data_IF_583391481163
#
_entry.id   IF_583391481163
#
_cell.length_a   1.000
_cell.length_b   1.000
_cell.length_c   1.000
_cell.angle_alpha   90.00
_cell.angle_beta   90.00
_cell.angle_gamma   90.00
#
_symmetry.space_group_name_H-M   'P 1'
#
loop_
_entity.id
_entity.type
_entity.pdbx_description
1 polymer ?
#
# COMPACT_ATOMS: atom_id res chain seq x y z
N UNK A 1 -46.25 24.89 -36.01
CA UNK A 1 -45.22 25.39 -37.39
C UNK A 1 -44.33 24.90 -36.81
N UNK A 2 -43.78 23.74 -37.52
CA UNK A 2 -43.62 23.23 -39.11
C UNK A 2 -41.99 24.36 -38.90
N UNK A 3 -40.88 22.73 -39.35
CA UNK A 3 -40.24 22.13 -40.41
C UNK A 3 -39.47 21.52 -39.65
N UNK A 4 -38.93 20.38 -39.80
CA UNK A 4 -38.50 19.31 -40.98
C UNK A 4 -37.88 19.50 -41.72
N UNK A 5 -36.85 19.10 -41.67
CA UNK A 5 -35.52 19.13 -42.37
C UNK A 5 -34.51 17.70 -42.09
N UNK A 6 -35.33 17.14 -43.29
CA UNK A 6 -34.19 15.55 -43.59
C UNK A 6 -33.30 15.75 -45.12
N UNK A 7 -32.46 15.17 -44.78
CA UNK A 7 -31.49 14.45 -45.83
C UNK A 7 -30.71 13.95 -45.37
N UNK A 8 -30.57 12.34 -45.42
CA UNK A 8 -30.53 12.00 -47.04
C UNK A 8 -29.05 11.62 -47.37
N UNK A 9 -29.00 10.10 -46.95
CA UNK A 9 -27.62 9.61 -48.32
C UNK A 9 -26.62 10.15 -48.21
N UNK A 10 -25.42 8.85 -48.46
CA UNK A 10 -24.91 7.76 -49.09
C UNK A 10 -23.90 7.26 -48.38
N UNK A 11 -23.43 6.11 -47.61
CA UNK A 11 -22.77 4.58 -48.69
C UNK A 11 -21.20 5.01 -49.59
N UNK A 12 -20.54 4.32 -48.89
CA UNK A 12 -20.03 3.61 -49.72
C UNK A 12 -19.01 2.28 -48.72
N UNK A 13 -18.75 0.87 -49.33
CA UNK A 13 -18.44 0.30 -48.95
C UNK A 13 -17.08 -0.38 -49.77
N UNK A 14 -15.72 0.04 -49.06
CA UNK A 14 -14.83 -1.10 -49.05
C UNK A 14 -14.23 -1.93 -48.31
N UNK A 15 -14.49 -3.21 -48.57
CA UNK A 15 -14.01 -4.54 -47.85
C UNK A 15 -12.51 -4.78 -48.73
N UNK A 16 -11.42 -4.70 -48.35
CA UNK A 16 -10.50 -5.19 -48.94
C UNK A 16 -10.14 -6.51 -47.79
N UNK A 17 -10.10 -7.69 -47.87
CA UNK A 17 -9.34 -9.12 -47.38
C UNK A 17 -8.06 -9.52 -47.52
N UNK A 18 -6.86 -9.21 -47.15
CA UNK A 18 -5.56 -9.82 -47.11
C UNK A 18 -5.40 -10.13 -46.41
N UNK A 19 -5.33 -12.00 -46.38
CA UNK A 19 -4.72 -13.06 -45.53
C UNK A 19 -3.42 -13.11 -45.98
N UNK A 20 -2.07 -13.04 -45.53
CA UNK A 20 -1.19 -13.84 -45.81
C UNK A 20 0.07 -14.12 -44.88
N UNK A 21 0.05 -15.06 -44.33
CA UNK A 21 1.07 -15.99 -43.29
C UNK A 21 2.64 -15.40 -44.20
N UNK A 22 3.37 -15.10 -43.20
CA UNK A 22 4.54 -15.58 -43.96
C UNK A 22 5.71 -15.47 -41.91
N UNK A 23 6.52 -16.39 -41.75
CA UNK A 23 7.38 -16.91 -40.72
C UNK A 23 8.52 -15.39 -40.97
N UNK A 24 8.63 -15.14 -40.00
CA UNK A 24 10.37 -14.67 -39.88
C UNK A 24 10.89 -14.15 -38.58
N UNK A 25 12.07 -14.85 -38.06
CA UNK A 25 12.66 -15.17 -37.12
C UNK A 25 13.90 -14.01 -37.46
N UNK A 26 13.36 -13.08 -36.73
CA UNK A 26 14.77 -11.78 -35.96
C UNK A 26 14.89 -10.91 -35.24
N UNK A 27 15.11 -11.39 -33.81
CA UNK A 27 16.18 -10.73 -32.75
C UNK A 27 16.39 -8.93 -32.79
N UNK A 28 16.07 -8.32 -32.26
CA UNK A 28 16.35 -6.64 -31.71
C UNK A 28 15.44 -6.57 -30.42
N UNK A 29 16.28 -6.83 -29.53
CA UNK A 29 15.51 -5.86 -28.80
C UNK A 29 16.01 -4.69 -28.37
N UNK A 30 15.26 -3.52 -28.58
CA UNK A 30 15.50 -2.33 -28.09
C UNK A 30 14.14 -2.59 -26.76
N UNK A 31 14.28 -2.49 -25.90
CA UNK A 31 13.71 -2.13 -24.24
C UNK A 31 13.34 -1.22 -24.18
N UNK A 32 12.56 -0.37 -24.39
CA UNK A 32 11.86 1.08 -24.14
C UNK A 32 11.84 1.60 -22.54
N UNK A 33 12.45 1.90 -21.87
CA UNK A 33 12.08 2.17 -20.27
C UNK A 33 11.19 2.90 -19.76
N UNK A 34 9.64 2.40 -20.34
CA UNK A 34 8.53 3.32 -19.72
C UNK A 34 7.85 2.02 -18.36
N UNK A 35 8.02 2.75 -17.33
CA UNK A 35 7.96 2.30 -16.46
C UNK A 35 6.98 1.75 -15.74
N UNK A 36 7.07 0.43 -16.05
CA UNK A 36 5.94 -0.41 -15.35
C UNK A 36 7.17 -1.36 -14.06
N UNK A 37 6.74 -0.05 -13.12
CA UNK A 37 7.10 -0.57 -11.64
C UNK A 37 6.22 -2.03 -11.67
N UNK A 38 6.46 -3.06 -12.12
CA UNK A 38 5.99 -4.48 -11.26
C UNK A 38 5.63 -4.22 -9.68
N UNK A 39 4.72 -4.25 -10.01
CA UNK A 39 4.28 -4.30 -8.59
C UNK A 39 4.69 -5.45 -7.43
N UNK A 40 6.07 -6.01 -7.33
CA UNK A 40 6.30 -7.33 -6.94
C UNK A 40 5.52 -7.70 -5.40
N UNK A 41 4.35 -8.49 -5.66
CA UNK A 41 3.84 -9.27 -5.19
C UNK A 41 3.78 -9.22 -3.28
N UNK A 42 3.74 -8.66 -2.08
CA UNK A 42 4.38 -8.65 -1.21
C UNK A 42 3.63 -9.58 -0.95
N UNK A 43 4.08 -10.77 -0.45
CA UNK A 43 3.35 -12.41 0.25
C UNK A 43 4.03 -13.28 0.32
N UNK A 44 3.66 -14.93 0.11
CA UNK A 44 4.10 -16.02 0.30
C UNK A 44 4.37 -16.05 -1.26
N UNK A 45 5.23 -16.99 -2.08
CA UNK A 45 5.67 -16.91 -3.16
C UNK A 45 6.31 -18.46 -2.74
N UNK A 46 6.20 -19.47 -3.42
CA UNK A 46 6.69 -21.30 -3.49
C UNK A 46 6.93 -21.00 -1.93
N UNK A 47 5.66 -20.60 -0.93
CA UNK A 47 5.93 -21.37 0.62
C UNK A 47 7.28 -20.09 1.28
N UNK A 48 7.55 -19.25 0.67
CA UNK A 48 8.60 -18.44 1.47
C UNK A 48 8.07 -16.78 1.34
N UNK A 49 8.10 -16.20 2.25
CA UNK A 49 7.96 -14.68 2.19
C UNK A 49 8.84 -13.80 2.22
N UNK A 50 7.95 -13.30 0.58
CA UNK A 50 8.67 -11.67 0.20
C UNK A 50 8.38 -10.63 0.42
N UNK A 51 9.55 -9.72 0.92
CA UNK A 51 8.97 -8.67 1.30
C UNK A 51 9.07 -7.55 0.38
N UNK A 52 8.40 -6.86 -0.56
CA UNK A 52 8.07 -5.85 -1.13
C UNK A 52 9.85 -4.92 -0.54
N UNK A 53 10.59 -4.25 -1.91
CA UNK A 53 11.60 -3.08 -1.83
C UNK A 53 10.45 -2.40 -0.96
N UNK A 54 11.39 -1.13 -0.20
CA UNK A 54 11.02 -0.29 0.40
C UNK A 54 10.13 0.70 -0.46
N UNK A 55 9.00 1.20 -0.33
CA UNK A 55 7.99 1.77 -1.70
C UNK A 55 8.39 3.17 -1.67
N UNK A 56 8.75 4.28 -2.41
CA UNK A 56 8.46 5.63 -2.51
C UNK A 56 7.34 6.20 -1.82
N UNK A 57 6.43 5.52 -1.34
CA UNK A 57 4.75 6.38 -0.97
C UNK A 57 4.84 5.61 0.75
N UNK A 58 4.41 6.86 1.37
CA UNK A 58 4.33 6.21 2.53
C UNK A 58 3.13 5.14 2.85
N UNK A 59 1.61 5.52 2.10
CA UNK A 59 0.97 4.81 1.93
C UNK A 59 1.13 3.30 0.60
N UNK A 60 1.12 2.40 0.79
CA UNK A 60 1.19 1.15 0.12
C UNK A 60 0.45 0.05 0.26
N UNK A 61 -0.56 0.18 -0.64
CA UNK A 61 -1.67 -1.53 -0.48
C UNK A 61 -1.16 -2.39 -1.61
N UNK A 62 -0.30 -3.61 -1.34
CA UNK A 62 0.10 -4.73 -1.54
C UNK A 62 -1.48 -5.57 -1.81
N UNK A 63 -2.15 -5.57 -0.80
CA UNK A 63 -2.87 -6.19 -0.08
C UNK A 63 -4.48 -5.79 -1.27
N UNK A 64 -4.70 -4.31 -1.64
CA UNK A 64 -5.26 -3.64 -2.26
C UNK A 64 -7.18 -3.78 -1.36
N UNK A 65 -6.66 -3.27 0.04
CA UNK A 65 -7.96 -3.09 0.86
C UNK A 65 -8.42 -1.87 1.37
N UNK A 66 -6.85 -1.07 1.23
CA UNK A 66 -7.32 0.44 1.44
C UNK A 66 -8.15 1.30 0.38
N UNK A 67 -8.30 1.47 -0.60
CA UNK A 67 -9.22 1.58 -1.59
C UNK A 67 -8.74 3.16 -1.81
N UNK A 68 -9.70 3.76 -2.84
CA UNK A 68 -9.41 5.03 -3.40
C UNK A 68 -8.89 5.89 -2.38
N UNK A 69 -9.08 5.92 -1.00
CA UNK A 69 -8.80 6.93 -0.14
C UNK A 69 -7.35 7.10 0.00
N UNK A 70 -6.37 6.25 -0.23
CA UNK A 70 -5.16 6.25 -0.30
C UNK A 70 -4.59 7.57 -0.61
N UNK A 71 -4.58 8.47 -1.19
CA UNK A 71 -4.32 9.60 -1.73
C UNK A 71 -4.55 10.44 -0.50
N UNK A 72 -5.18 10.58 0.09
CA UNK A 72 -5.79 11.52 1.24
C UNK A 72 -5.07 11.41 2.89
N UNK A 73 -4.62 10.05 2.40
CA UNK A 73 -4.08 9.35 3.46
C UNK A 73 -2.40 9.35 3.62
N UNK A 74 -2.24 9.80 2.13
CA UNK A 74 -0.94 9.98 1.83
C UNK A 74 -0.46 11.07 1.98
N UNK A 75 -1.26 12.16 1.46
CA UNK A 75 -0.83 14.01 1.51
C UNK A 75 -1.26 14.19 2.88
N UNK A 76 -1.79 13.88 3.74
CA UNK A 76 -1.73 14.10 4.96
C UNK A 76 -0.59 13.92 5.64
N UNK A 77 0.39 12.56 5.48
CA UNK A 77 1.09 11.90 5.62
C UNK A 77 2.34 13.16 5.34
N UNK A 78 2.29 13.49 4.00
CA UNK A 78 3.43 13.77 3.50
C UNK A 78 3.31 15.45 3.98
N UNK A 79 2.13 15.99 4.58
CA UNK A 79 2.22 17.47 5.07
C UNK A 79 2.55 17.65 6.00
N UNK A 80 2.44 16.10 7.02
CA UNK A 80 3.01 16.17 8.33
C UNK A 80 4.39 15.89 8.32
N UNK A 81 5.33 15.31 7.65
CA UNK A 81 6.48 14.99 7.32
C UNK A 81 7.18 16.18 7.05
N UNK A 82 6.78 17.14 6.46
CA UNK A 82 7.13 18.47 5.89
C UNK A 82 7.68 19.36 7.14
N UNK A 83 6.46 19.13 8.03
CA UNK A 83 6.61 20.05 9.94
C UNK A 83 7.47 19.19 10.81
N UNK A 84 7.38 18.01 10.75
CA UNK A 84 8.01 17.20 11.82
C UNK A 84 8.88 15.84 11.46
N UNK A 85 10.63 15.69 11.32
CA UNK A 85 11.02 14.69 10.61
C UNK A 85 10.85 13.63 11.46
N UNK A 86 9.69 13.04 10.60
CA UNK A 86 9.72 11.67 10.83
C UNK A 86 9.11 10.87 9.65
N UNK A 87 9.17 9.53 9.56
CA UNK A 87 8.66 8.79 8.62
C UNK A 87 7.75 7.93 8.85
N UNK A 88 6.48 8.29 8.84
CA UNK A 88 5.54 7.22 8.82
C UNK A 88 5.20 6.28 7.73
N UNK A 89 4.98 5.59 7.47
CA UNK A 89 4.26 4.18 6.30
C UNK A 89 3.39 2.95 6.98
N UNK A 90 2.27 3.33 6.09
CA UNK A 90 1.35 2.23 6.17
C UNK A 90 1.70 1.81 5.16
N UNK A 91 1.36 0.30 5.50
CA UNK A 91 1.28 -1.32 4.71
C UNK A 91 0.17 -2.36 4.43
N UNK A 92 -0.33 -2.15 3.63
CA UNK A 92 -1.11 -3.70 3.51
C UNK A 92 -0.51 -4.79 2.78
N UNK A 93 0.02 -5.82 3.28
CA UNK A 93 0.15 -7.04 2.78
C UNK A 93 -1.55 -8.30 2.85
N UNK A 94 -1.31 -8.62 1.35
CA UNK A 94 -2.21 -10.01 1.19
C UNK A 94 -2.09 -11.22 2.01
N UNK A 95 -0.69 -11.41 2.49
CA UNK A 95 -0.68 -13.04 3.23
C UNK A 95 0.84 -12.77 3.28
N UNK A 96 0.82 -13.40 4.86
CA UNK A 96 2.17 -13.31 5.61
C UNK A 96 3.03 -15.11 5.79
N UNK A 97 1.86 -15.80 5.23
CA UNK A 97 2.02 -17.36 5.73
C UNK A 97 2.26 -17.52 6.87
N UNK A 98 2.70 -18.72 7.58
CA UNK A 98 2.62 -18.99 9.32
C UNK A 98 3.37 -18.20 9.90
N UNK A 99 3.58 -16.94 9.22
CA UNK A 99 4.31 -16.00 10.51
C UNK A 99 3.56 -14.93 11.46
N UNK A 100 4.30 -14.49 12.42
CA UNK A 100 3.55 -13.73 13.31
C UNK A 100 3.87 -12.45 13.21
N UNK A 101 2.86 -11.45 12.81
CA UNK A 101 2.74 -10.13 12.22
C UNK A 101 3.52 -8.82 12.92
N UNK A 102 3.57 -9.24 14.24
CA UNK A 102 4.59 -8.28 14.65
C UNK A 102 6.05 -8.53 14.60
N UNK A 103 6.33 -9.89 14.29
CA UNK A 103 7.89 -9.97 13.47
C UNK A 103 8.16 -9.51 12.37
N UNK A 104 7.03 -9.70 11.81
CA UNK A 104 7.20 -9.79 10.21
C UNK A 104 7.17 -7.36 10.34
N UNK A 105 6.20 -7.10 10.70
CA UNK A 105 6.95 -5.62 10.68
C UNK A 105 8.31 -5.38 11.47
N UNK A 106 8.96 -6.49 12.14
CA UNK A 106 9.92 -5.64 12.85
C UNK A 106 11.14 -6.15 11.86
N UNK A 107 11.04 -7.24 10.77
CA UNK A 107 11.70 -7.84 9.89
C UNK A 107 11.52 -6.71 8.48
N UNK A 108 10.28 -5.93 8.41
CA UNK A 108 10.32 -5.04 7.01
C UNK A 108 11.19 -3.83 7.66
N UNK A 109 10.81 -3.37 9.27
CA UNK A 109 11.63 -2.01 9.84
C UNK A 109 13.01 -2.46 9.62
N UNK A 110 13.70 -3.15 9.66
CA UNK A 110 14.82 -3.15 9.53
C UNK A 110 15.23 -3.57 8.14
N UNK A 111 14.92 -4.17 7.09
CA UNK A 111 15.01 -4.57 6.00
C UNK A 111 14.62 -3.09 4.78
N UNK A 112 13.89 -1.87 5.42
CA UNK A 112 13.34 -0.75 5.34
C UNK A 112 14.47 0.11 5.62
N UNK A 113 15.30 -0.07 6.56
CA UNK A 113 16.29 0.56 7.38
C UNK A 113 15.60 1.81 8.18
N UNK A 114 14.27 1.76 9.01
CA UNK A 114 13.46 2.30 9.31
C UNK A 114 14.05 2.27 10.61
N UNK A 115 14.43 0.90 11.54
CA UNK A 115 15.18 0.77 12.51
C UNK A 115 16.29 1.54 13.31
N UNK A 116 17.00 1.84 11.92
CA UNK A 116 18.31 3.19 12.03
C UNK A 116 17.52 4.60 12.30
N UNK A 117 16.23 4.68 11.71
CA UNK A 117 16.26 6.26 11.57
C UNK A 117 15.90 6.60 13.47
N UNK A 118 15.81 8.17 13.07
CA UNK A 118 16.04 8.81 14.79
C UNK A 118 14.42 8.54 14.94
N UNK A 119 13.45 8.60 14.02
CA UNK A 119 12.09 8.38 13.98
C UNK A 119 11.00 7.71 12.96
N UNK A 120 11.61 6.96 12.98
CA UNK A 120 9.58 6.17 11.88
C UNK A 120 8.91 5.02 12.93
N UNK A 121 8.07 5.12 11.88
CA UNK A 121 6.44 4.51 12.68
C UNK A 121 5.75 3.55 11.01
N UNK A 122 6.21 2.03 11.19
CA UNK A 122 5.64 1.46 10.21
C UNK A 122 4.54 0.99 10.65
N UNK A 123 3.15 0.82 10.58
CA UNK A 123 1.73 0.57 10.24
C UNK A 123 1.68 -0.28 9.37
N UNK A 124 1.25 -1.61 10.34
CA UNK A 124 1.74 -3.36 9.18
C UNK A 124 -0.32 -3.39 8.88
N UNK A 125 -1.06 -3.90 7.94
CA UNK A 125 -2.02 -4.39 8.00
C UNK A 125 -1.84 -5.56 7.35
N UNK A 126 -2.66 -6.67 7.54
CA UNK A 126 -2.94 -8.23 6.99
C UNK A 126 -3.86 -8.31 7.02
N UNK A 127 -5.31 -8.09 6.25
CA UNK A 127 -6.59 -8.35 5.76
C UNK A 127 -6.78 -10.24 6.26
N UNK A 128 -6.03 -10.91 6.23
CA UNK A 128 -5.65 -11.94 6.08
C UNK A 128 -4.71 -13.20 6.53
N UNK A 129 -5.14 -13.83 7.96
CA UNK A 129 -3.91 -14.65 8.81
C UNK A 129 -4.13 -15.52 8.12
N UNK A 130 -3.40 -16.41 9.00
CA UNK A 130 -3.20 -18.10 8.73
C UNK A 130 -4.96 -18.35 9.09
N UNK A 131 -5.04 -17.76 10.78
CA UNK A 131 -6.19 -18.68 11.01
C UNK A 131 -7.20 -17.85 10.69
N UNK A 132 -7.39 -16.82 9.55
CA UNK A 132 -8.35 -16.34 8.36
C UNK A 132 -8.96 -14.67 9.21
N UNK A 133 -8.10 -14.64 10.32
CA UNK A 133 -8.67 -13.23 11.07
C UNK A 133 -7.94 -12.47 10.46
N UNK A 134 -8.21 -10.58 10.32
CA UNK A 134 -7.46 -9.81 10.26
C UNK A 134 -6.22 -9.27 11.27
N UNK A 135 -4.94 -9.50 11.27
CA UNK A 135 -4.16 -8.98 11.93
C UNK A 135 -3.34 -7.40 12.03
N UNK A 136 -2.70 -6.75 13.02
CA UNK A 136 -1.71 -5.36 12.27
C UNK A 136 -1.17 -5.71 13.56
N UNK A 137 0.23 -4.95 13.22
CA UNK A 137 1.33 -4.65 13.90
C UNK A 137 1.71 -2.76 13.77
N UNK A 138 2.25 -2.42 14.81
CA UNK A 138 3.25 -0.99 14.55
C UNK A 138 4.73 -1.29 15.05
N UNK A 139 5.01 -0.82 14.28
CA UNK A 139 6.89 -0.95 14.20
C UNK A 139 7.32 0.62 14.50
N UNK A 140 8.05 0.49 15.79
CA UNK A 140 8.34 2.22 15.55
C UNK A 140 9.97 2.31 15.78
N UNK A 141 10.67 2.81 15.30
CA UNK A 141 12.18 2.83 15.42
C UNK A 141 13.11 3.13 16.86
N UNK A 142 14.18 2.89 16.82
CA UNK A 142 14.69 2.91 18.62
C UNK A 142 14.80 4.40 19.27
N UNK A 143 14.81 5.37 18.33
CA UNK A 143 14.58 6.82 18.59
C UNK A 143 13.39 7.36 19.43
N UNK A 144 12.09 6.57 19.06
CA UNK A 144 10.70 6.99 19.51
C UNK A 144 10.55 5.92 20.30
N UNK A 145 11.02 4.83 21.18
CA UNK A 145 10.65 3.99 21.54
C UNK A 145 9.82 4.10 23.09
N UNK A 146 10.57 5.44 23.74
CA UNK A 146 10.11 5.38 24.61
C UNK A 146 8.56 6.64 24.69
N UNK A 147 8.31 6.58 23.07
CA UNK A 147 6.74 7.45 23.23
C UNK A 147 6.11 6.48 22.65
N UNK A 148 6.31 5.36 21.68
CA UNK A 148 5.57 4.71 20.92
C UNK A 148 6.42 2.90 21.56
N UNK A 149 6.41 2.66 22.82
CA UNK A 149 6.42 1.28 23.68
C UNK A 149 5.74 0.18 23.10
N UNK A 150 5.99 -1.17 23.18
CA UNK A 150 5.55 -1.71 23.10
C UNK A 150 4.18 -2.38 23.42
N UNK A 151 3.79 -2.14 24.82
CA UNK A 151 2.68 -1.82 25.27
C UNK A 151 1.48 -1.05 24.38
N UNK A 152 1.97 0.70 24.21
CA UNK A 152 1.34 1.15 23.99
C UNK A 152 0.79 0.73 22.56
N UNK A 153 2.21 0.10 21.38
CA UNK A 153 1.66 0.14 20.09
C UNK A 153 0.57 -1.41 20.24
N UNK A 154 0.41 -2.00 21.28
CA UNK A 154 -0.47 -3.62 21.04
C UNK A 154 -1.71 -2.93 21.80
N UNK A 155 -1.43 -1.91 22.14
CA UNK A 155 -2.73 -0.77 23.03
C UNK A 155 -3.64 -0.50 21.80
N UNK A 156 -2.68 0.44 21.13
CA UNK A 156 -3.32 0.86 19.95
C UNK A 156 -3.85 -0.26 18.53
N UNK A 157 -2.95 -1.31 18.71
CA UNK A 157 -3.57 -2.61 17.89
C UNK A 157 -4.63 -3.01 18.13
N UNK A 158 -5.22 -3.52 19.62
CA UNK A 158 -6.75 -3.89 20.26
C UNK A 158 -7.57 -2.77 20.39
N UNK A 159 -7.53 -1.91 20.83
CA UNK A 159 -7.97 -1.00 21.05
C UNK A 159 -8.66 0.14 19.83
N UNK A 160 -7.71 0.20 18.84
CA UNK A 160 -8.46 1.27 17.68
C UNK A 160 -8.37 0.56 16.22
N UNK A 161 -7.00 -0.06 16.08
CA UNK A 161 -7.18 -0.96 14.67
C UNK A 161 -8.21 -2.22 14.97
N UNK A 162 -8.28 -3.44 15.69
CA UNK A 162 -8.73 -4.24 15.73
C UNK A 162 -10.42 -4.50 15.47
N UNK A 163 -11.10 -3.78 16.16
CA UNK A 163 -12.72 -3.08 15.89
C UNK A 163 -12.83 -3.17 14.60
N UNK A 164 -11.92 -2.10 14.19
CA UNK A 164 -12.39 -1.61 12.52
C UNK A 164 -11.79 -2.78 11.75
N UNK A 165 -10.99 -3.71 11.66
CA UNK A 165 -10.22 -4.94 11.12
C UNK A 165 -11.45 -5.78 11.26
N UNK A 166 -12.27 -5.90 12.28
CA UNK A 166 -13.17 -7.19 12.51
C UNK A 166 -14.52 -6.49 11.39
N UNK A 167 -14.57 -5.37 11.33
CA UNK A 167 -15.60 -4.54 9.99
C UNK A 167 -15.25 -4.89 9.20
N UNK A 168 -13.88 -5.25 8.63
CA UNK A 168 -13.19 -5.43 7.43
C UNK A 168 -13.05 -3.86 6.60
N UNK A 169 -12.96 -2.68 7.74
CA UNK A 169 -12.99 -1.39 7.41
C UNK A 169 -11.26 -1.14 7.64
N UNK A 170 -10.21 -1.54 6.63
CA UNK A 170 -9.41 -1.74 6.37
C UNK A 170 -8.77 0.04 6.89
N UNK A 171 -9.24 0.73 5.49
CA UNK A 171 -8.91 2.24 5.21
C UNK A 171 -9.36 2.46 6.67
N UNK A 172 -10.34 2.80 7.46
CA UNK A 172 -10.18 3.24 8.67
C UNK A 172 -9.77 2.88 9.98
N UNK A 173 -9.22 1.63 9.64
CA UNK A 173 -7.85 1.25 11.03
C UNK A 173 -6.45 1.88 10.52
N UNK A 174 -6.23 1.98 9.37
CA UNK A 174 -4.93 2.95 8.72
C UNK A 174 -5.43 4.44 9.50
N UNK A 175 -6.27 5.13 8.94
CA UNK A 175 -6.76 6.46 9.20
C UNK A 175 -7.01 6.54 10.55
N UNK A 176 -7.38 6.11 11.38
CA UNK A 176 -7.73 6.45 13.04
C UNK A 176 -6.17 5.70 13.51
N UNK A 177 -5.22 4.72 13.06
CA UNK A 177 -3.78 4.56 13.99
C UNK A 177 -3.02 6.04 13.53
N UNK A 178 -3.13 6.68 11.99
CA UNK A 178 -2.16 7.47 11.98
C UNK A 178 -2.52 8.81 12.72
N UNK A 179 -4.31 8.89 13.04
CA UNK A 179 -4.43 10.01 13.69
C UNK A 179 -3.80 9.83 14.84
N UNK A 180 -4.28 8.44 16.33
CA UNK A 180 -3.57 8.44 17.25
C UNK A 180 -1.85 8.58 17.66
N UNK A 181 -1.18 8.44 16.17
CA UNK A 181 0.15 8.26 16.34
C UNK A 181 0.18 10.23 15.95
N UNK A 182 -0.27 10.68 15.25
CA UNK A 182 0.22 12.09 15.07
C UNK A 182 -0.28 12.53 16.44
N UNK A 183 -1.31 12.63 16.93
CA UNK A 183 -2.00 13.29 18.09
C UNK A 183 -0.98 12.71 19.29
N UNK A 184 -0.14 11.48 19.27
CA UNK A 184 0.75 11.35 20.25
C UNK A 184 2.12 12.73 20.15
N UNK A 185 2.59 12.13 18.66
CA UNK A 185 3.30 13.29 18.36
C UNK A 185 3.35 14.67 18.83
N UNK A 186 2.05 15.01 18.84
CA UNK A 186 1.94 16.32 18.72
C UNK A 186 2.28 16.81 20.36
N UNK A 187 1.90 15.63 21.51
CA UNK A 187 1.82 15.70 23.05
C UNK A 187 3.38 16.05 23.26
N UNK A 188 3.98 15.22 22.80
CA UNK A 188 5.90 15.17 22.76
C UNK A 188 6.34 16.56 22.26
N UNK A 189 6.86 17.08 22.96
CA UNK A 189 7.69 18.11 22.22
C UNK A 189 8.99 17.66 21.92
N UNK A 190 8.76 17.15 20.20
CA UNK A 190 10.18 16.65 19.85
C UNK A 190 11.30 17.50 19.16
#
# INVERSE_FOLDING_TARGET
>A
MIRLGLYSLLASIALVLFAQCTSGKSSGSETDPSGDSAQVAAGVVDGKLVFPPKPSMMVSDFAGVLTDSIRGLEDDLRRYASEVPIEIMVVSMAHIGDGDVWQLAHEMGKRWHLAEKERAVLILIVPKSPDGSAQAAIFASQGIRHIFSETYCRGVVSNVMQPLLNDKNYYGAAAATVEDVLKTLSNVQL
#
